data_IF_923798274865
#
_entry.id   IF_923798274865
#
_cell.length_a   1.000
_cell.length_b   1.000
_cell.length_c   1.000
_cell.angle_alpha   90.00
_cell.angle_beta   90.00
_cell.angle_gamma   90.00
#
_symmetry.space_group_name_H-M   'P 1'
#
loop_
_entity.id
_entity.type
_entity.pdbx_description
1 polymer ?
#
# COMPACT_ATOMS: atom_id res chain seq x y z
N UNK A 1 23.72 8.81 6.26
CA UNK A 1 23.28 7.42 6.77
C UNK A 1 22.24 7.00 5.44
N UNK A 2 22.07 6.69 4.44
CA UNK A 2 21.37 6.20 3.64
C UNK A 2 20.85 4.83 3.66
N UNK A 3 20.14 4.03 4.59
CA UNK A 3 19.96 2.80 4.67
C UNK A 3 19.17 2.30 3.60
N UNK A 4 19.41 1.22 2.89
CA UNK A 4 19.00 0.77 1.68
C UNK A 4 17.15 0.67 2.52
N UNK A 5 16.44 0.67 1.65
CA UNK A 5 15.04 -0.01 1.59
C UNK A 5 15.05 -1.39 1.56
N UNK A 6 14.63 -2.25 3.01
CA UNK A 6 14.54 -3.57 2.76
C UNK A 6 12.82 -3.49 2.34
N UNK A 7 12.73 -4.72 1.49
CA UNK A 7 11.86 -4.89 0.75
C UNK A 7 10.43 -5.05 1.65
N UNK A 8 9.45 -4.16 1.57
CA UNK A 8 8.38 -3.89 2.28
C UNK A 8 8.05 -5.59 2.92
N UNK A 9 8.33 -5.87 4.31
CA UNK A 9 8.05 -7.43 5.39
C UNK A 9 6.86 -7.38 4.60
N UNK A 10 6.02 -8.74 4.25
CA UNK A 10 5.10 -8.67 4.28
C UNK A 10 3.88 -8.39 5.59
N UNK A 11 2.78 -7.88 5.81
CA UNK A 11 1.84 -7.52 6.81
C UNK A 11 1.57 -8.99 7.13
N UNK A 12 1.27 -9.10 8.30
CA UNK A 12 0.56 -10.14 9.06
C UNK A 12 -1.04 -10.35 8.50
N UNK A 13 -1.60 -9.28 8.10
CA UNK A 13 -2.81 -8.61 7.65
C UNK A 13 -2.91 -8.86 5.94
N UNK A 14 -3.87 -9.65 5.63
CA UNK A 14 -3.83 -9.40 4.17
C UNK A 14 -5.46 -9.34 3.77
N UNK A 15 -5.20 -8.36 2.58
CA UNK A 15 -7.12 -8.41 1.99
C UNK A 15 -6.83 -9.57 1.35
N UNK A 16 -8.06 -10.07 1.18
CA UNK A 16 -8.63 -11.19 0.60
C UNK A 16 -9.98 -11.53 0.30
N UNK A 17 -10.42 -11.79 -1.07
CA UNK A 17 -11.85 -12.21 -1.46
C UNK A 17 -12.36 -13.25 -1.23
N UNK A 18 -13.67 -13.53 -0.48
CA UNK A 18 -14.26 -14.55 -0.39
C UNK A 18 -15.67 -14.81 -1.00
N UNK A 19 -16.69 -15.55 -1.40
CA UNK A 19 -17.42 -15.73 -1.77
C UNK A 19 -18.68 -14.54 -1.43
N UNK A 20 -18.46 -14.53 0.18
CA UNK A 20 -19.10 -13.35 0.66
C UNK A 20 -18.80 -12.08 0.69
N UNK A 21 -17.74 -11.65 -0.01
CA UNK A 21 -17.00 -10.19 0.10
C UNK A 21 -15.92 -10.37 0.42
N UNK A 22 -15.11 -8.91 0.06
CA UNK A 22 -13.33 -8.52 0.37
C UNK A 22 -13.93 -8.99 1.94
N UNK A 23 -12.56 -9.15 2.52
CA UNK A 23 -12.34 -9.16 3.93
C UNK A 23 -10.71 -8.61 4.35
N UNK A 24 -10.72 -8.22 5.66
CA UNK A 24 -9.17 -8.81 6.31
C UNK A 24 -8.85 -9.89 7.12
N UNK A 25 -8.24 -10.47 6.61
CA UNK A 25 -7.52 -11.56 7.06
C UNK A 25 -6.28 -11.77 7.83
N UNK A 26 -6.47 -11.72 9.69
CA UNK A 26 -4.88 -12.00 10.21
C UNK A 26 -4.52 -13.02 10.06
N UNK A 27 -3.44 -13.41 9.17
CA UNK A 27 -2.00 -14.63 9.20
C UNK A 27 -1.83 -15.30 10.48
N UNK A 28 -1.86 -16.74 10.73
CA UNK A 28 -1.53 -17.45 11.89
C UNK A 28 0.11 -17.15 11.78
N UNK A 29 0.42 -16.70 13.25
CA UNK A 29 2.24 -16.29 13.52
C UNK A 29 2.80 -17.69 13.60
N UNK A 30 1.86 -18.81 14.28
CA UNK A 30 2.81 -20.20 13.83
C UNK A 30 2.74 -21.31 13.14
N UNK A 31 2.30 -20.95 11.63
CA UNK A 31 2.29 -21.34 10.21
C UNK A 31 3.96 -21.49 10.08
N UNK A 32 4.54 -22.56 9.94
CA UNK A 32 6.44 -22.82 9.26
C UNK A 32 6.14 -22.53 8.31
N UNK A 33 7.17 -21.92 7.44
CA UNK A 33 6.82 -21.48 6.14
C UNK A 33 6.85 -22.80 5.12
N UNK A 34 7.82 -23.74 5.48
CA UNK A 34 7.23 -25.37 4.44
C UNK A 34 6.24 -25.66 4.73
N UNK A 35 4.97 -24.99 5.94
CA UNK A 35 3.71 -25.74 5.30
C UNK A 35 3.09 -24.12 4.27
N UNK A 36 3.51 -23.08 4.00
CA UNK A 36 2.79 -22.29 3.36
C UNK A 36 3.58 -22.75 2.03
N UNK A 37 5.04 -22.92 1.72
CA UNK A 37 4.93 -23.76 0.76
C UNK A 37 4.22 -24.78 0.09
N UNK A 38 4.20 -25.73 0.88
CA UNK A 38 3.45 -26.65 0.73
C UNK A 38 1.75 -26.39 -0.04
N UNK A 39 1.66 -25.58 0.36
CA UNK A 39 -0.27 -25.19 0.18
C UNK A 39 -0.24 -23.96 -1.29
N UNK A 40 1.06 -23.52 -1.54
CA UNK A 40 1.02 -22.98 -2.83
C UNK A 40 1.54 -24.21 -3.90
N UNK A 41 2.30 -25.11 -3.57
CA UNK A 41 2.61 -25.79 -4.46
C UNK A 41 1.38 -26.68 -4.73
N UNK A 42 0.17 -27.33 -3.56
CA UNK A 42 -0.93 -27.44 -4.08
C UNK A 42 -2.12 -26.32 -5.11
N UNK A 43 -2.24 -25.06 -4.12
CA UNK A 43 -2.79 -24.19 -5.08
C UNK A 43 -2.24 -24.15 -6.47
N UNK A 44 -0.81 -24.19 -7.03
CA UNK A 44 -0.74 -23.94 -8.38
C UNK A 44 -1.40 -25.59 -9.29
N UNK A 45 -0.95 -26.81 -8.16
CA UNK A 45 -1.18 -28.01 -8.37
C UNK A 45 -3.02 -28.87 -8.60
N UNK A 46 -3.71 -27.90 -9.03
CA UNK A 46 -4.90 -28.01 -9.49
C UNK A 46 -5.15 -29.02 -10.56
N UNK A 47 -5.93 -30.57 -10.31
CA UNK A 47 -6.06 -31.81 -10.83
C UNK A 47 -6.41 -31.11 -12.45
N UNK A 48 -7.11 -30.20 -12.58
CA UNK A 48 -7.27 -29.75 -13.85
C UNK A 48 -6.06 -29.13 -14.55
N UNK A 49 -5.73 -28.18 -13.75
CA UNK A 49 -4.80 -27.52 -14.76
C UNK A 49 -3.91 -28.67 -15.39
N UNK A 50 -3.48 -29.65 -14.18
CA UNK A 50 -2.11 -31.04 -14.36
C UNK A 50 -2.35 -31.42 -15.94
N UNK A 51 -3.85 -31.64 -15.77
CA UNK A 51 -4.47 -32.94 -16.69
C UNK A 51 -4.44 -31.86 -18.44
N UNK A 52 -4.83 -30.51 -17.93
CA UNK A 52 -4.67 -29.64 -19.60
C UNK A 52 -3.43 -29.94 -19.84
N UNK A 53 -2.15 -29.40 -18.80
CA UNK A 53 -1.00 -29.53 -19.23
C UNK A 53 -0.43 -30.47 -19.78
N UNK A 54 -0.49 -31.84 -19.10
CA UNK A 54 -0.31 -33.16 -19.68
C UNK A 54 -1.03 -33.89 -21.07
N UNK A 55 -2.21 -33.62 -21.44
CA UNK A 55 -2.53 -33.15 -22.68
C UNK A 55 -2.17 -32.43 -23.30
N UNK A 56 -1.52 -30.99 -22.95
CA UNK A 56 -0.50 -30.17 -23.83
C UNK A 56 0.34 -30.83 -24.73
N UNK A 57 1.34 -31.50 -23.05
CA UNK A 57 2.56 -32.04 -23.72
C UNK A 57 2.51 -33.47 -24.34
N UNK A 58 1.28 -34.29 -24.01
CA UNK A 58 1.40 -35.21 -25.21
C UNK A 58 1.31 -35.05 -26.88
N UNK A 59 -0.31 -33.97 -26.90
CA UNK A 59 0.13 -33.40 -27.84
C UNK A 59 1.22 -32.91 -28.76
N UNK A 60 2.23 -32.17 -28.11
CA UNK A 60 3.54 -31.52 -28.65
C UNK A 60 4.28 -32.64 -29.28
N UNK A 61 4.34 -33.61 -27.79
CA UNK A 61 5.26 -34.98 -28.33
C UNK A 61 4.73 -35.90 -29.48
N UNK A 62 3.82 -35.49 -29.61
CA UNK A 62 2.64 -36.62 -30.75
C UNK A 62 3.10 -35.70 -32.29
N UNK A 63 3.10 -34.56 -31.61
CA UNK A 63 3.17 -33.28 -33.27
C UNK A 63 4.73 -33.11 -33.95
N UNK A 64 5.50 -33.25 -32.91
CA UNK A 64 7.22 -33.37 -33.13
C UNK A 64 7.98 -34.56 -34.01
N UNK A 65 6.97 -35.99 -33.66
CA UNK A 65 7.23 -37.32 -33.75
C UNK A 65 6.52 -37.55 -35.24
N UNK A 66 5.62 -36.74 -35.96
CA UNK A 66 4.86 -37.02 -36.84
C UNK A 66 5.31 -36.86 -38.00
N UNK A 67 6.09 -36.12 -38.05
CA UNK A 67 6.75 -34.95 -39.21
C UNK A 67 6.36 -33.81 -39.52
N UNK A 68 7.38 -33.29 -40.93
CA UNK A 68 7.06 -31.61 -40.87
C UNK A 68 5.91 -31.58 -42.15
N UNK A 69 4.60 -30.59 -41.97
CA UNK A 69 3.65 -30.25 -42.29
C UNK A 69 2.72 -29.23 -41.89
N UNK A 70 1.51 -28.16 -42.44
CA UNK A 70 1.02 -27.55 -41.49
C UNK A 70 -0.02 -28.10 -39.96
N UNK A 71 -0.89 -29.58 -40.28
CA UNK A 71 -1.16 -29.77 -39.26
C UNK A 71 -0.47 -30.08 -38.09
N UNK A 72 1.23 -30.71 -38.44
CA UNK A 72 1.59 -30.86 -37.36
C UNK A 72 2.22 -29.80 -36.35
N UNK A 73 2.84 -28.35 -37.42
CA UNK A 73 3.01 -27.34 -36.69
C UNK A 73 1.93 -27.07 -35.79
N UNK A 74 0.50 -26.85 -36.38
CA UNK A 74 -0.79 -26.50 -35.84
C UNK A 74 -1.05 -27.11 -34.20
N UNK A 75 -0.90 -28.58 -34.43
CA UNK A 75 -0.58 -29.37 -33.23
C UNK A 75 0.09 -29.21 -32.45
N UNK A 76 1.37 -29.07 -32.78
CA UNK A 76 2.56 -28.40 -31.79
C UNK A 76 2.37 -27.24 -31.04
N UNK A 77 1.72 -26.09 -31.91
CA UNK A 77 2.07 -24.76 -31.31
C UNK A 77 0.37 -24.90 -30.29
N UNK A 78 -0.35 -25.62 -30.33
CA UNK A 78 -1.60 -25.98 -29.52
C UNK A 78 -1.18 -26.35 -28.36
N UNK A 79 -0.39 -27.24 -28.44
CA UNK A 79 0.28 -28.39 -26.94
C UNK A 79 1.15 -27.27 -26.29
N UNK A 80 1.94 -26.69 -26.89
CA UNK A 80 2.81 -26.08 -25.91
C UNK A 80 2.36 -24.15 -25.61
N UNK A 81 1.12 -24.21 -25.97
CA UNK A 81 0.18 -22.85 -25.73
C UNK A 81 -0.73 -23.83 -24.51
N UNK A 82 -1.60 -24.56 -24.51
CA UNK A 82 -1.75 -25.37 -23.32
C UNK A 82 -1.12 -25.73 -22.43
N UNK A 83 0.36 -26.42 -22.41
CA UNK A 83 1.15 -25.96 -21.65
C UNK A 83 2.05 -24.71 -20.71
N UNK A 84 1.72 -23.75 -21.79
CA UNK A 84 2.37 -22.86 -20.72
C UNK A 84 1.06 -22.08 -20.63
N UNK A 85 -0.30 -22.01 -20.90
CA UNK A 85 -1.57 -21.68 -19.95
C UNK A 85 -1.55 -22.38 -18.88
N UNK A 86 -1.65 -23.73 -19.04
CA UNK A 86 -2.04 -24.41 -17.64
C UNK A 86 -0.46 -24.03 -16.48
N UNK A 87 0.58 -23.51 -17.03
CA UNK A 87 1.97 -22.95 -15.96
C UNK A 87 2.15 -21.82 -15.78
N UNK A 88 1.29 -20.90 -16.39
CA UNK A 88 0.57 -19.31 -15.94
C UNK A 88 -0.46 -19.49 -15.47
N UNK A 89 -1.43 -20.07 -15.50
CA UNK A 89 -2.42 -20.59 -14.61
C UNK A 89 -2.59 -21.34 -13.06
N UNK A 90 -1.62 -22.27 -12.86
CA UNK A 90 -0.80 -22.79 -12.17
C UNK A 90 0.12 -21.66 -11.02
N UNK A 91 0.46 -20.91 -11.58
CA UNK A 91 1.45 -20.08 -11.13
C UNK A 91 1.10 -18.68 -10.62
N UNK A 92 -0.36 -18.49 -11.35
CA UNK A 92 -1.41 -17.10 -10.70
C UNK A 92 -1.79 -17.90 -9.44
N UNK A 93 -2.64 -19.14 -9.63
CA UNK A 93 -3.01 -19.71 -8.06
C UNK A 93 -2.52 -20.03 -6.68
N UNK A 94 -1.07 -20.32 -7.24
CA UNK A 94 -0.09 -20.47 -6.03
C UNK A 94 0.00 -18.55 -5.54
N UNK A 95 0.08 -17.88 -6.63
CA UNK A 95 0.42 -16.11 -6.01
C UNK A 95 -0.70 -15.65 -5.57
N UNK A 96 -1.90 -16.17 -6.08
CA UNK A 96 -3.54 -15.49 -4.89
C UNK A 96 -3.94 -16.49 -3.98
N UNK A 97 -2.98 -17.45 -3.66
CA UNK A 97 -3.36 -18.03 -2.54
C UNK A 97 -3.52 -17.83 -1.05
N UNK A 98 -3.53 -16.48 -1.11
CA UNK A 98 -3.68 -15.45 0.86
C UNK A 98 -4.24 -14.54 0.11
N UNK A 99 -5.22 -14.47 -1.29
CA UNK A 99 -5.86 -12.96 -1.59
C UNK A 99 -7.20 -13.21 -2.24
N UNK A 100 -7.19 -14.44 -2.67
CA UNK A 100 -8.33 -15.22 -3.62
C UNK A 100 -8.72 -16.62 -3.01
N UNK A 101 -9.82 -16.54 -2.63
CA UNK A 101 -10.70 -17.56 -1.84
C UNK A 101 -11.69 -18.08 -2.34
N UNK A 102 -12.11 -17.34 -3.56
CA UNK A 102 -13.21 -17.26 -4.38
C UNK A 102 -13.09 -19.01 -5.33
N UNK A 103 -13.74 -20.29 -4.98
CA UNK A 103 -13.60 -21.45 -5.35
C UNK A 103 -14.76 -21.73 -5.94
N UNK A 104 -14.90 -22.32 -6.91
CA UNK A 104 -16.00 -22.77 -7.81
C UNK A 104 -17.50 -23.10 -7.12
N UNK A 105 -18.87 -23.43 -7.73
CA UNK A 105 -19.92 -23.38 -7.01
C UNK A 105 -19.72 -24.67 -6.86
N UNK A 106 -19.81 -25.56 -5.29
CA UNK A 106 -19.53 -26.81 -4.03
C UNK A 106 -18.02 -27.17 -4.31
N UNK A 107 -17.18 -26.08 -4.47
CA UNK A 107 -15.79 -26.00 -3.66
C UNK A 107 -15.54 -25.29 -2.49
N UNK A 108 -15.02 -25.73 -1.65
CA UNK A 108 -14.67 -25.20 -0.45
C UNK A 108 -13.43 -24.63 -0.16
N UNK A 109 -12.90 -23.55 -0.02
CA UNK A 109 -11.82 -22.74 0.44
C UNK A 109 -11.39 -23.34 1.37
N UNK A 110 -10.44 -24.81 1.33
CA UNK A 110 -9.55 -25.21 2.22
C UNK A 110 -8.62 -24.64 3.29
N UNK A 111 -8.31 -23.50 2.96
CA UNK A 111 -7.16 -22.95 4.13
C UNK A 111 -8.49 -22.14 4.97
N UNK A 112 -9.61 -22.13 4.84
CA UNK A 112 -11.01 -21.46 5.46
C UNK A 112 -12.06 -22.42 5.85
N UNK A 113 -11.36 -23.88 5.74
CA UNK A 113 -11.99 -24.98 6.53
C UNK A 113 -12.13 -25.01 7.96
N UNK A 114 -11.15 -24.55 8.53
CA UNK A 114 -11.30 -24.74 9.94
C UNK A 114 -10.27 -23.48 10.25
N UNK A 115 -11.66 -22.61 10.94
CA UNK A 115 -11.28 -21.15 11.71
C UNK A 115 -10.21 -21.31 12.42
N UNK A 116 -8.94 -20.26 12.12
CA UNK A 116 -7.89 -20.00 13.08
C UNK A 116 -6.82 -21.21 12.70
N UNK A 117 -6.81 -22.00 12.20
CA UNK A 117 -5.92 -22.79 11.35
C UNK A 117 -4.64 -22.13 10.20
N UNK A 118 -5.38 -21.52 9.79
CA UNK A 118 -4.46 -20.69 8.93
C UNK A 118 -4.36 -19.05 8.51
N UNK A 119 -5.75 -18.74 9.26
CA UNK A 119 -5.92 -17.03 9.32
C UNK A 119 -7.65 -16.93 10.09
N UNK A 120 -7.53 -15.95 10.62
CA UNK A 120 -8.84 -14.92 10.94
C UNK A 120 -9.30 -14.31 10.27
N UNK A 121 -10.67 -14.75 9.71
CA UNK A 121 -10.96 -13.09 9.11
C UNK A 121 -11.74 -12.14 9.98
N UNK A 122 -11.78 -10.84 9.96
CA UNK A 122 -12.65 -9.82 10.61
C UNK A 122 -14.08 -10.37 10.34
N UNK A 123 -14.69 -11.26 9.41
CA UNK A 123 -16.03 -11.39 9.55
C UNK A 123 -16.59 -12.36 10.62
N UNK A 124 -15.19 -12.99 11.03
CA UNK A 124 -15.66 -14.42 11.77
C UNK A 124 -15.85 -13.90 13.01
N UNK A 125 -15.49 -12.83 13.44
CA UNK A 125 -16.71 -12.30 14.95
C UNK A 125 -17.82 -11.32 15.43
N UNK A 126 -17.95 -11.03 13.56
CA UNK A 126 -19.41 -9.71 13.42
C UNK A 126 -20.55 -10.44 14.29
N UNK A 127 -20.77 -11.37 14.44
CA UNK A 127 -21.85 -12.02 15.47
C UNK A 127 -21.74 -12.13 17.02
N UNK A 128 -20.64 -11.34 17.58
CA UNK A 128 -19.88 -11.43 18.69
C UNK A 128 -20.19 -9.99 19.49
N UNK A 129 -21.15 -9.05 18.60
CA UNK A 129 -21.55 -7.43 18.87
C UNK A 129 -20.34 -7.22 19.17
N UNK A 130 -20.00 -6.42 20.79
CA UNK A 130 -18.85 -5.45 20.99
C UNK A 130 -17.46 -5.82 20.91
N UNK A 131 -17.56 -7.19 21.04
CA UNK A 131 -16.38 -8.06 21.16
C UNK A 131 -16.00 -8.13 19.78
N UNK A 132 -16.80 -8.13 18.76
CA UNK A 132 -16.37 -8.21 17.35
C UNK A 132 -15.87 -6.99 16.79
N UNK A 133 -16.30 -5.74 17.61
CA UNK A 133 -15.45 -4.69 17.24
C UNK A 133 -13.90 -4.34 18.03
N UNK A 134 -14.21 -4.95 18.91
CA UNK A 134 -12.66 -5.39 19.22
C UNK A 134 -11.93 -6.09 18.65
N UNK A 135 -11.99 -6.98 18.23
CA UNK A 135 -11.62 -7.88 17.32
C UNK A 135 -10.99 -7.45 15.97
N UNK A 136 -11.75 -6.22 15.25
CA UNK A 136 -11.77 -5.43 14.34
C UNK A 136 -10.81 -4.54 14.64
N UNK A 137 -10.85 -3.93 15.41
CA UNK A 137 -9.69 -2.66 16.07
C UNK A 137 -8.36 -3.44 15.94
N UNK A 138 -8.23 -4.67 17.00
CA UNK A 138 -7.41 -5.50 16.92
C UNK A 138 -6.38 -5.92 15.43
N UNK A 139 -7.36 -6.33 14.67
CA UNK A 139 -6.94 -6.50 13.60
C UNK A 139 -5.75 -5.64 12.54
N UNK A 140 -7.23 -4.67 12.74
CA UNK A 140 -6.42 -3.24 12.10
C UNK A 140 -5.64 -2.42 12.75
N UNK A 141 -5.21 -2.73 13.98
CA UNK A 141 -3.81 -2.08 14.50
C UNK A 141 -2.40 -2.71 14.66
N UNK A 142 -2.71 -4.31 14.35
CA UNK A 142 -1.30 -5.11 13.65
C UNK A 142 -1.37 -4.85 12.75
N UNK A 143 -2.13 -4.54 11.57
CA UNK A 143 -1.97 -3.95 10.04
C UNK A 143 -1.15 -2.87 10.11
N UNK A 144 -1.83 -2.14 10.78
CA UNK A 144 -0.87 -0.25 10.61
C UNK A 144 0.33 -0.70 11.76
N UNK A 145 0.40 -1.02 12.32
CA UNK A 145 1.83 -1.07 13.10
C UNK A 145 2.77 -1.78 12.40
N UNK A 146 2.44 -2.82 11.19
CA UNK A 146 2.71 -3.83 10.61
C UNK A 146 3.78 -2.73 9.27
N UNK A 147 2.61 -1.92 8.81
CA UNK A 147 3.07 -0.58 7.73
C UNK A 147 3.65 0.27 7.65
N UNK A 148 3.73 0.75 9.10
CA UNK A 148 4.31 1.24 9.66
C UNK A 148 5.49 1.91 9.02
N UNK A 149 5.93 2.90 8.66
CA UNK A 149 7.29 3.35 8.51
C UNK A 149 8.15 3.56 9.33
N UNK A 150 7.53 4.09 10.75
CA UNK A 150 8.70 3.81 11.82
C UNK A 150 8.82 2.40 12.24
N UNK A 151 8.20 1.05 11.68
CA UNK A 151 8.91 -0.18 12.33
C UNK A 151 10.63 -0.13 11.56
N UNK A 152 10.78 0.52 10.76
CA UNK A 152 12.41 0.69 9.97
C UNK A 152 13.56 0.85 11.80
N UNK A 153 12.59 1.70 12.78
CA UNK A 153 13.19 1.76 13.95
C UNK A 153 12.86 0.99 15.39
N UNK A 154 11.86 0.42 14.89
CA UNK A 154 11.39 -0.93 15.82
C UNK A 154 12.13 -2.07 16.30
N UNK A 155 12.42 -2.78 17.14
CA UNK A 155 13.01 -3.62 17.19
C UNK A 155 12.00 -4.67 16.58
N UNK A 156 12.49 -5.84 15.32
CA UNK A 156 11.12 -7.02 14.89
C UNK A 156 10.52 -7.19 15.58
N UNK A 157 11.06 -7.94 16.67
CA UNK A 157 10.72 -9.06 17.54
C UNK A 157 9.17 -8.33 18.22
N UNK A 158 9.02 -7.13 18.59
CA UNK A 158 7.98 -6.24 19.21
C UNK A 158 6.98 -6.35 17.83
N UNK A 159 6.71 -5.82 16.92
CA UNK A 159 6.12 -5.99 16.21
C UNK A 159 5.08 -7.81 16.05
N UNK A 160 6.09 -8.70 15.99
CA UNK A 160 5.66 -9.95 15.63
C UNK A 160 5.16 -10.19 17.63
N UNK A 161 5.62 -9.95 18.70
CA UNK A 161 5.11 -10.32 19.62
C UNK A 161 3.61 -9.69 19.61
N UNK A 162 3.33 -8.44 19.14
CA UNK A 162 1.74 -7.80 19.19
C UNK A 162 0.94 -8.93 18.43
N UNK A 163 1.67 -9.12 17.41
CA UNK A 163 1.00 -10.07 16.47
C UNK A 163 0.57 -11.29 16.78
N UNK A 164 1.49 -11.52 17.81
CA UNK A 164 1.13 -13.20 18.51
C UNK A 164 0.00 -12.87 19.59
N UNK A 165 0.28 -12.29 20.23
CA UNK A 165 -0.77 -11.86 21.72
C UNK A 165 -2.49 -10.93 20.79
N UNK A 166 -1.94 -10.37 19.78
CA UNK A 166 -3.61 -10.40 19.12
C UNK A 166 -4.17 -11.48 18.88
N UNK A 167 -3.26 -12.54 18.03
CA UNK A 167 -3.28 -13.90 17.33
C UNK A 167 -4.39 -14.57 18.38
N UNK A 168 -3.52 -14.57 19.85
CA UNK A 168 -4.20 -15.11 20.82
C UNK A 168 -5.13 -14.65 21.46
N UNK A 169 -5.07 -13.31 21.03
CA UNK A 169 -6.55 -12.79 22.21
C UNK A 169 -7.86 -13.45 21.20
N UNK A 170 -7.81 -12.89 19.57
CA UNK A 170 -8.54 -13.81 18.60
C UNK A 170 -9.13 -15.08 18.84
N UNK A 171 -8.52 -15.89 19.21
CA UNK A 171 -8.35 -17.33 19.35
C UNK A 171 -9.50 -18.08 20.80
N UNK A 172 -8.67 -16.88 22.05
CA UNK A 172 -9.58 -16.82 22.92
C UNK A 172 -11.15 -16.64 22.73
N UNK A 173 -11.44 -15.13 22.27
CA UNK A 173 -12.54 -14.66 21.53
C UNK A 173 -13.18 -15.67 20.99
N UNK A 174 -12.90 -16.44 19.67
CA UNK A 174 -13.62 -17.66 19.09
C UNK A 174 -14.01 -18.95 19.55
N UNK A 175 -12.75 -19.59 21.01
CA UNK A 175 -13.04 -20.61 21.44
C UNK A 175 -14.50 -20.25 22.72
N UNK A 176 -14.57 -18.61 22.84
CA UNK A 176 -15.69 -18.61 23.61
C UNK A 176 -17.39 -18.21 23.37
N UNK A 177 -17.61 -18.50 21.81
CA UNK A 177 -18.42 -18.16 20.62
C UNK A 177 -19.90 -18.88 21.38
N UNK A 178 -19.17 -20.43 21.78
CA UNK A 178 -20.40 -21.27 22.06
C UNK A 178 -20.72 -20.80 24.00
N UNK A 179 -19.71 -20.20 24.75
CA UNK A 179 -20.02 -19.96 25.97
C UNK A 179 -21.09 -18.84 25.99
N UNK A 180 -20.90 -17.83 25.07
CA UNK A 180 -21.57 -16.46 24.59
C UNK A 180 -22.62 -16.36 24.27
N UNK A 181 -23.30 -17.46 23.19
CA UNK A 181 -24.13 -18.27 22.83
C UNK A 181 -25.46 -18.44 23.78
N UNK A 182 -24.56 -19.37 24.54
CA UNK A 182 -25.38 -19.73 25.91
C UNK A 182 -25.24 -18.90 26.92
N UNK A 183 -24.63 -17.92 27.17
CA UNK A 183 -25.16 -16.86 28.13
C UNK A 183 -25.90 -15.43 27.53
N UNK A 184 -26.01 -15.88 26.03
CA UNK A 184 -27.25 -14.95 25.40
C UNK A 184 -28.65 -15.47 25.29
N UNK A 185 -28.67 -17.19 25.50
CA UNK A 185 -29.85 -18.30 25.61
C UNK A 185 -30.30 -17.96 27.37
N UNK A 186 -29.59 -18.36 28.09
CA UNK A 186 -29.79 -17.90 29.46
C UNK A 186 -30.66 -16.70 29.80
N UNK A 187 -29.90 -15.60 29.04
CA UNK A 187 -30.64 -14.32 29.56
C UNK A 187 -32.20 -14.03 29.03
N UNK A 188 -32.47 -14.38 27.91
CA UNK A 188 -34.03 -14.43 27.47
C UNK A 188 -34.75 -15.26 28.07
N UNK A 189 -34.73 -16.31 29.44
CA UNK A 189 -34.93 -16.59 30.04
C UNK A 189 -35.13 -16.68 31.26
N UNK A 190 -35.16 -15.43 31.85
CA UNK A 190 -35.32 -14.84 33.44
C UNK A 190 -35.91 -15.69 34.45
N UNK A 191 -36.87 -16.40 34.23
CA UNK A 191 -37.78 -16.65 35.14
C UNK A 191 -37.92 -17.90 35.42
N UNK A 192 -36.18 -18.39 35.19
CA UNK A 192 -35.77 -20.05 35.65
C UNK A 192 -35.17 -19.87 36.62
N UNK A 193 -35.03 -21.45 37.16
CA UNK A 193 -34.26 -21.75 38.30
C UNK A 193 -32.83 -21.68 38.01
N UNK A 194 -32.36 -20.99 36.76
CA UNK A 194 -31.44 -20.96 36.29
C UNK A 194 -30.79 -19.71 36.01
N UNK A 195 -31.16 -18.87 36.89
CA UNK A 195 -31.04 -17.22 37.13
C UNK A 195 -29.35 -17.30 37.58
N UNK A 196 -28.81 -18.01 38.38
CA UNK A 196 -27.46 -17.85 39.15
C UNK A 196 -26.65 -18.59 38.07
N UNK A 197 -26.58 -19.41 36.97
CA UNK A 197 -26.46 -20.17 36.03
C UNK A 197 -25.77 -19.47 34.91
N UNK A 198 -27.11 -18.23 34.89
CA UNK A 198 -27.12 -17.11 33.60
C UNK A 198 -25.90 -16.37 34.44
N UNK A 199 -25.91 -15.52 35.44
CA UNK A 199 -25.37 -14.35 35.83
C UNK A 199 -23.59 -15.09 35.79
N UNK A 200 -23.24 -16.32 36.35
CA UNK A 200 -21.72 -16.71 36.27
C UNK A 200 -21.49 -16.89 34.82
N UNK A 201 -22.10 -17.43 33.59
CA UNK A 201 -21.85 -17.14 32.55
C UNK A 201 -21.54 -15.70 32.30
N UNK A 202 -22.34 -14.79 31.89
CA UNK A 202 -22.05 -13.58 32.07
C UNK A 202 -20.57 -13.24 32.71
N UNK A 203 -20.73 -13.05 34.15
CA UNK A 203 -19.61 -12.63 34.32
C UNK A 203 -17.66 -13.41 34.20
N UNK A 204 -17.94 -14.81 33.66
CA UNK A 204 -16.99 -15.68 32.73
C UNK A 204 -17.01 -14.51 31.73
N UNK A 205 -17.87 -14.46 30.54
CA UNK A 205 -17.74 -13.50 29.63
C UNK A 205 -17.08 -12.20 29.62
N UNK A 206 -17.21 -11.39 30.81
CA UNK A 206 -17.28 -10.30 31.09
C UNK A 206 -15.58 -10.24 31.41
N UNK A 207 -15.03 -11.08 32.39
CA UNK A 207 -13.41 -11.13 32.47
C UNK A 207 -12.89 -11.12 31.00
N UNK A 208 -13.14 -11.91 30.14
CA UNK A 208 -12.47 -12.39 28.89
C UNK A 208 -12.73 -10.74 28.06
N UNK A 209 -13.66 -9.98 27.92
CA UNK A 209 -13.69 -9.18 27.38
C UNK A 209 -13.27 -7.76 27.90
N UNK A 210 -13.00 -7.63 29.37
CA UNK A 210 -12.24 -6.90 30.17
C UNK A 210 -10.88 -7.20 29.53
N UNK A 211 -10.17 -8.24 29.77
CA UNK A 211 -9.24 -8.49 29.36
C UNK A 211 -8.69 -8.60 27.60
N UNK A 212 -9.34 -8.73 27.04
CA UNK A 212 -9.52 -8.28 25.31
C UNK A 212 -9.42 -6.74 25.44
N UNK A 213 -10.20 -5.91 25.56
CA UNK A 213 -10.19 -4.66 26.30
C UNK A 213 -8.77 -4.22 26.31
N UNK A 214 -8.60 -4.70 27.46
CA UNK A 214 -6.56 -4.01 27.80
C UNK A 214 -5.82 -4.66 26.61
N UNK A 215 -5.70 -5.47 26.01
CA UNK A 215 -5.33 -5.90 24.89
C UNK A 215 -5.16 -4.71 23.87
N UNK A 216 -6.13 -4.30 23.68
CA UNK A 216 -6.75 -3.57 22.91
C UNK A 216 -5.77 -2.23 23.05
N UNK A 217 -6.30 -1.86 24.37
CA UNK A 217 -5.43 -0.85 25.13
C UNK A 217 -4.19 -0.43 25.22
N UNK A 218 -3.25 -1.65 24.97
CA UNK A 218 -2.26 -1.77 25.06
C UNK A 218 -1.45 -1.63 23.58
N UNK A 219 -2.39 -2.47 22.47
CA UNK A 219 -2.39 -2.10 21.13
C UNK A 219 -2.49 -0.09 20.84
N UNK A 220 -3.22 0.05 21.13
CA UNK A 220 -3.78 1.29 20.53
C UNK A 220 -2.56 2.27 21.17
N UNK A 221 -1.63 2.23 22.63
CA UNK A 221 -0.65 2.41 22.94
C UNK A 221 0.30 2.56 22.36
N UNK A 222 0.98 1.48 21.53
CA UNK A 222 2.18 0.92 20.81
C UNK A 222 1.51 1.67 19.84
N UNK A 223 0.44 1.95 19.08
CA UNK A 223 0.03 2.80 17.76
C UNK A 223 0.47 4.64 18.03
N UNK A 224 -0.11 4.63 19.21
CA UNK A 224 -0.17 6.22 19.23
C UNK A 224 1.61 6.52 19.35
N UNK A 225 2.38 5.63 19.98
CA UNK A 225 3.60 5.45 20.21
C UNK A 225 4.48 5.82 19.05
N UNK A 226 4.36 4.86 18.01
CA UNK A 226 4.55 4.81 16.85
C UNK A 226 4.20 5.53 15.63
N UNK A 227 3.27 6.48 15.84
CA UNK A 227 2.35 7.64 15.03
C UNK A 227 3.42 8.92 15.35
N UNK A 228 3.61 8.62 16.74
CA UNK A 228 4.73 10.07 17.32
C UNK A 228 5.89 10.26 17.03
N UNK A 229 6.68 8.91 16.75
CA UNK A 229 7.54 8.76 16.07
C UNK A 229 7.76 9.15 14.75
N UNK A 230 6.58 8.41 13.42
CA UNK A 230 6.26 8.75 12.74
C UNK A 230 6.47 10.12 12.57
N UNK A 231 5.71 10.92 12.99
CA UNK A 231 5.72 12.54 13.04
C UNK A 231 7.18 13.07 13.28
N UNK A 232 7.72 12.99 14.35
CA UNK A 232 9.04 13.38 14.70
C UNK A 232 9.84 13.02 13.69
N UNK A 233 10.43 11.74 12.89
CA UNK A 233 10.98 11.44 11.72
C UNK A 233 10.28 12.28 10.39
N UNK A 234 9.18 12.65 10.29
CA UNK A 234 8.92 13.60 9.09
C UNK A 234 9.03 14.89 9.44
N UNK A 235 9.00 15.63 10.66
CA UNK A 235 9.59 16.85 11.28
C UNK A 235 11.34 17.09 10.50
N UNK A 236 12.26 16.05 11.01
CA UNK A 236 13.42 15.76 10.60
C UNK A 236 14.14 15.64 9.68
N UNK A 237 13.08 15.34 8.48
CA UNK A 237 13.25 15.02 7.05
C UNK A 237 12.82 16.13 6.59
N UNK A 238 11.83 17.57 7.04
CA UNK A 238 11.56 18.51 6.47
C UNK A 238 12.39 19.41 7.02
N UNK A 239 13.11 19.75 7.97
CA UNK A 239 13.99 20.28 8.74
C UNK A 239 15.61 20.69 7.39
N UNK A 240 15.61 19.32 7.53
CA UNK A 240 16.61 19.02 6.75
C UNK A 240 16.95 18.83 5.42
N UNK A 241 15.42 18.70 4.51
CA UNK A 241 14.96 19.63 2.80
C UNK A 241 15.19 20.83 3.10
N UNK A 242 14.52 21.45 4.67
CA UNK A 242 13.96 22.98 4.24
C UNK A 242 15.39 23.73 4.49
N UNK A 243 16.03 23.16 5.31
CA UNK A 243 18.01 23.38 5.54
C UNK A 243 18.66 23.64 4.36
N UNK A 244 18.46 22.51 3.76
CA UNK A 244 19.68 22.10 2.43
C UNK A 244 18.79 22.90 1.64
N UNK A 245 17.29 23.56 1.28
CA UNK A 245 17.10 24.19 0.37
C UNK A 245 17.27 26.00 0.20
N UNK A 246 16.95 26.55 1.14
CA UNK A 246 17.48 27.38 1.89
C UNK A 246 19.19 27.42 1.75
N UNK A 247 19.95 26.77 1.63
CA UNK A 247 21.70 27.12 1.87
C UNK A 247 21.60 27.06 0.53
N UNK A 248 21.19 26.68 -0.71
CA UNK A 248 21.04 26.65 -2.16
C UNK A 248 20.43 28.61 -2.59
N UNK A 249 19.71 28.96 -1.69
CA UNK A 249 19.39 30.43 -2.23
C UNK A 249 20.49 31.17 -2.11
N UNK A 250 20.22 31.97 -3.75
CA UNK A 250 21.30 33.33 -3.75
C UNK A 250 21.58 34.03 -2.15
N UNK A 251 22.53 34.36 -1.88
CA UNK A 251 22.76 35.21 -0.24
C UNK A 251 22.46 36.67 -0.76
N UNK A 252 21.99 37.45 -0.10
CA UNK A 252 21.92 38.65 0.39
C UNK A 252 22.71 39.51 -0.91
N UNK A 253 23.51 39.24 -0.35
CA UNK A 253 24.94 40.40 -1.09
C UNK A 253 24.93 39.71 -2.86
N UNK A 254 24.72 38.62 -2.96
CA UNK A 254 24.34 38.48 -4.57
C UNK A 254 23.52 39.21 -5.35
N UNK A 255 22.39 38.72 -4.78
CA UNK A 255 20.89 39.83 -5.05
C UNK A 255 21.20 41.33 -5.16
N UNK A 256 21.90 41.72 -3.74
CA UNK A 256 21.87 43.23 -4.07
C UNK A 256 22.90 43.73 -5.03
N UNK A 257 24.39 43.11 -5.05
CA UNK A 257 25.45 43.37 -6.61
C UNK A 257 24.39 43.03 -8.24
N UNK A 258 23.55 41.94 -8.23
CA UNK A 258 23.20 42.01 -9.72
C UNK A 258 21.99 43.27 -9.29
N UNK A 259 21.15 43.91 -8.49
CA UNK A 259 20.42 44.89 -8.55
C UNK A 259 21.20 46.16 -8.69
N UNK A 260 22.88 46.07 -8.31
CA UNK A 260 23.36 47.68 -8.50
C UNK A 260 23.91 47.54 -9.89
N UNK A 261 24.39 45.73 -10.71
CA UNK A 261 25.08 45.43 -12.12
C UNK A 261 23.62 45.90 -13.11
N UNK A 262 22.04 45.69 -12.42
CA UNK A 262 21.76 46.54 -13.55
C UNK A 262 20.89 47.79 -13.43
N UNK A 263 21.33 48.45 -12.44
CA UNK A 263 20.98 49.80 -12.15
C UNK A 263 22.17 50.66 -12.92
N UNK A 264 23.53 50.01 -13.16
CA UNK A 264 24.50 50.67 -13.96
C UNK A 264 24.49 50.57 -15.23
N UNK A 265 23.76 49.23 -15.69
CA UNK A 265 23.73 48.50 -16.78
C UNK A 265 22.98 49.53 -18.07
N UNK A 266 22.36 50.55 -17.68
CA UNK A 266 21.74 51.05 -19.26
C UNK A 266 23.01 52.41 -18.79
N UNK A 267 23.28 53.13 -17.67
CA UNK A 267 24.62 54.13 -18.09
C UNK A 267 25.68 54.20 -18.52
N UNK A 268 25.95 52.31 -18.81
CA UNK A 268 27.23 52.05 -19.15
C UNK A 268 27.04 52.14 -20.78
N UNK A 269 25.85 51.30 -20.82
CA UNK A 269 25.48 51.15 -22.26
C UNK A 269 25.07 52.61 -23.04
N UNK A 270 24.41 53.89 -22.22
CA UNK A 270 24.49 54.97 -22.49
C UNK A 270 25.82 55.57 -23.11
N UNK A 271 26.59 55.46 -22.17
CA UNK A 271 28.56 56.04 -21.94
C UNK A 271 29.13 55.50 -23.61
N UNK A 272 28.66 53.79 -23.42
CA UNK A 272 29.55 53.24 -24.81
C UNK A 272 28.78 53.80 -25.96
N UNK A 273 27.49 53.68 -26.05
CA UNK A 273 26.44 54.15 -27.29
C UNK A 273 27.31 55.76 -27.62
N UNK A 274 27.05 56.59 -26.79
CA UNK A 274 27.61 57.97 -27.18
C UNK A 274 29.10 57.98 -27.16
N UNK A 275 29.89 57.78 -27.03
CA UNK A 275 31.07 57.05 -27.35
C UNK A 275 31.53 56.62 -28.84
N UNK A 276 30.65 55.73 -29.24
CA UNK A 276 30.82 55.16 -30.20
C UNK A 276 29.88 56.07 -31.92
N UNK A 277 29.27 56.55 -30.94
CA UNK A 277 28.44 57.74 -31.78
C UNK A 277 29.68 58.72 -32.34
N UNK A 278 30.13 59.17 -31.52
CA UNK A 278 31.49 60.08 -31.34
C UNK A 278 32.77 59.89 -32.05
N UNK A 279 33.23 58.96 -31.92
CA UNK A 279 34.28 58.56 -32.52
C UNK A 279 33.74 58.21 -34.44
N UNK A 280 32.80 57.90 -34.72
CA UNK A 280 31.81 57.76 -35.94
C UNK A 280 31.83 58.86 -36.90
N UNK A 281 31.24 60.01 -35.84
CA UNK A 281 30.28 61.21 -36.75
C UNK A 281 29.55 61.32 -36.78
N UNK A 282 28.21 60.03 -36.24
CA UNK A 282 26.81 59.95 -36.34
C UNK A 282 26.17 60.92 -36.30
N UNK A 283 26.61 61.56 -36.02
CA UNK A 283 25.86 63.01 -35.25
C UNK A 283 24.69 62.75 -33.82
N UNK A 284 24.15 63.68 -33.31
CA UNK A 284 23.69 63.81 -32.06
C UNK A 284 22.41 62.75 -32.29
N UNK A 285 21.82 62.12 -31.10
CA UNK A 285 20.95 61.26 -31.00
C UNK A 285 19.52 62.22 -31.06
N UNK A 286 18.21 61.67 -31.44
CA UNK A 286 17.06 62.56 -31.20
C UNK A 286 16.78 63.13 -29.60
N UNK A 287 17.39 62.20 -28.53
CA UNK A 287 17.17 62.46 -27.17
C UNK A 287 17.53 64.26 -26.95
N UNK A 288 19.01 64.32 -27.87
CA UNK A 288 19.71 65.61 -27.34
C UNK A 288 19.36 66.49 -28.04
N UNK A 289 18.82 66.39 -29.12
CA UNK A 289 18.26 67.39 -30.17
C UNK A 289 17.21 68.30 -29.24
N UNK A 290 17.07 69.75 -29.18
CA UNK A 290 15.80 70.51 -28.40
C UNK A 290 14.55 70.09 -28.92
N UNK A 291 13.56 69.80 -27.62
CA UNK A 291 12.07 69.19 -28.54
C UNK A 291 11.58 70.18 -29.29
N UNK A 292 12.13 71.47 -29.74
CA UNK A 292 11.57 72.29 -31.67
C UNK A 292 12.15 71.84 -32.11
N UNK A 293 13.09 70.83 -32.19
CA UNK A 293 13.50 70.12 -33.12
C UNK A 293 13.32 68.55 -33.26
N UNK A 294 12.43 68.36 -32.86
CA UNK A 294 12.23 66.91 -32.72
C UNK A 294 10.97 66.93 -34.01
N UNK A 295 10.81 66.27 -35.01
CA UNK A 295 10.33 65.90 -36.40
C UNK A 295 8.73 65.47 -35.50
N UNK A 296 7.68 66.46 -35.73
CA UNK A 296 6.56 65.47 -35.40
C UNK A 296 6.08 64.44 -36.42
N UNK A 297 6.46 63.14 -35.95
CA UNK A 297 6.26 62.22 -36.62
C UNK A 297 4.76 62.14 -36.14
N UNK A 298 4.03 62.53 -37.31
CA UNK A 298 2.49 62.64 -37.30
C UNK A 298 1.96 61.30 -37.70
N UNK A 299 1.54 59.99 -37.15
CA UNK A 299 0.93 59.05 -37.22
C UNK A 299 -0.14 59.48 -38.24
N UNK A 300 0.39 58.99 -39.40
CA UNK A 300 -0.98 59.32 -40.75
C UNK A 300 -1.58 57.77 -40.69
N UNK A 301 -2.59 57.73 -39.77
CA UNK A 301 -3.48 56.78 -40.55
C UNK A 301 -4.12 56.61 -41.91
N UNK A 302 -4.07 55.73 -42.89
CA UNK A 302 -4.64 55.86 -43.95
C UNK A 302 -4.17 54.92 -44.96
N UNK A 303 -5.19 53.84 -44.71
CA UNK A 303 -5.46 53.40 -46.25
C UNK A 303 -5.08 53.57 -47.96
N UNK A 304 -4.83 52.43 -48.09
CA UNK A 304 -5.02 52.48 -49.93
C UNK A 304 -4.04 51.45 -50.43
N UNK A 305 -4.84 50.60 -50.70
CA UNK A 305 -4.67 49.12 -52.24
C UNK A 305 -4.19 49.91 -53.46
N UNK A 306 -3.09 49.26 -53.99
CA UNK A 306 -3.15 48.79 -55.63
C UNK A 306 -1.66 48.68 -55.62
#
# INVERSE_FOLDING_TARGET
MTRPHPPHPATPVRMATFPDGPDSVLLSPDIPARRWRGERIRAGLRPRLVLTGLAGAVLAVLAASSGSGFPAVLALSAGVLAVAASALAGWRSALRLLTDHRHGPGTWCRLDRVRGEFFLRSRDFVDLGAAGTVARILITGVDELHRSPARAWIEPSLCGEAHRMVWQALCCLDRTRAARSLAGELSAAPDSDVGELAAAAHQAVSVIDDALDEVARHLRACLILTRAWEAKLRHRDLAARAGHTLALLPDHDHLRRLSETAEALPRTMFAYITAARDVTGAGAFPWEKPPSTWSRHRVRSGQGLS
#
